data_IF_888127878004
#
_entry.id   IF_888127878004
#
_cell.length_a   1.000
_cell.length_b   1.000
_cell.length_c   1.000
_cell.angle_alpha   90.00
_cell.angle_beta   90.00
_cell.angle_gamma   90.00
#
_symmetry.space_group_name_H-M   'P 1'
#
loop_
_entity.id
_entity.type
_entity.pdbx_description
1 polymer ?
#
# COMPACT_ATOMS: atom_id res chain seq x y z
N UNK A 1 -76.01 3.22 -14.71
CA UNK A 1 -75.52 4.37 -15.85
C UNK A 1 -75.01 5.29 -15.26
N UNK A 2 -73.55 4.46 -16.35
CA UNK A 2 -73.38 3.86 -17.83
C UNK A 2 -71.88 4.79 -18.01
N UNK A 3 -70.36 3.87 -17.97
CA UNK A 3 -69.67 5.08 -18.18
C UNK A 3 -69.76 5.37 -19.75
N UNK A 4 -68.96 6.21 -20.21
CA UNK A 4 -68.51 6.52 -21.21
C UNK A 4 -67.05 7.63 -21.04
N UNK A 5 -65.75 7.17 -21.07
CA UNK A 5 -64.48 7.93 -21.65
C UNK A 5 -64.92 7.98 -22.81
N UNK A 6 -64.57 9.71 -23.23
CA UNK A 6 -63.81 9.94 -25.13
C UNK A 6 -62.61 10.33 -24.36
N UNK A 7 -61.28 9.40 -25.47
CA UNK A 7 -60.07 10.04 -25.35
C UNK A 7 -59.73 11.47 -25.81
N UNK A 8 -58.41 11.91 -25.82
CA UNK A 8 -58.11 12.99 -26.63
C UNK A 8 -56.26 12.76 -26.99
N UNK A 9 -56.36 12.34 -27.44
CA UNK A 9 -54.93 11.79 -28.10
C UNK A 9 -53.60 13.08 -28.15
N UNK A 10 -52.86 13.50 -27.39
CA UNK A 10 -51.84 14.18 -28.13
C UNK A 10 -50.18 13.64 -27.23
N UNK A 11 -49.72 12.87 -28.14
CA UNK A 11 -47.65 13.27 -27.61
C UNK A 11 -46.86 12.98 -26.45
N UNK A 12 -46.61 11.90 -26.22
CA UNK A 12 -46.00 12.16 -25.06
C UNK A 12 -44.23 12.77 -25.99
N UNK A 13 -43.93 13.05 -25.34
CA UNK A 13 -42.51 13.28 -26.02
C UNK A 13 -41.47 13.03 -24.51
N UNK A 14 -41.34 11.72 -24.50
CA UNK A 14 -40.22 11.65 -23.74
C UNK A 14 -38.91 11.04 -24.03
N UNK A 15 -38.52 12.23 -23.93
CA UNK A 15 -36.72 12.56 -24.44
C UNK A 15 -35.54 11.96 -23.27
N UNK A 16 -36.37 10.18 -23.34
CA UNK A 16 -35.07 9.07 -22.36
C UNK A 16 -34.31 9.31 -23.49
N UNK A 17 -33.26 10.46 -23.02
CA UNK A 17 -31.84 9.73 -23.66
C UNK A 17 -31.36 8.99 -22.96
N UNK A 18 -31.48 7.45 -23.56
CA UNK A 18 -30.92 6.05 -23.21
C UNK A 18 -29.38 6.43 -22.83
N UNK A 19 -28.82 6.72 -21.97
CA UNK A 19 -27.38 6.80 -21.67
C UNK A 19 -27.08 4.85 -22.45
N UNK A 20 -26.61 4.77 -23.41
CA UNK A 20 -25.94 3.88 -23.50
C UNK A 20 -24.98 3.23 -22.94
N UNK A 21 -25.18 2.17 -21.96
CA UNK A 21 -24.10 1.28 -21.47
C UNK A 21 -23.14 1.31 -22.67
N UNK A 22 -22.13 1.71 -21.50
CA UNK A 22 -20.46 1.58 -22.20
C UNK A 22 -20.59 0.10 -22.66
N UNK A 23 -19.83 -0.40 -23.50
CA UNK A 23 -19.70 -1.95 -24.13
C UNK A 23 -18.96 -2.53 -22.82
N UNK A 24 -19.39 -3.44 -22.23
CA UNK A 24 -18.84 -4.28 -21.23
C UNK A 24 -17.66 -5.19 -21.60
N UNK A 25 -16.26 -4.40 -21.65
CA UNK A 25 -15.46 -5.42 -22.07
C UNK A 25 -15.28 -6.83 -21.80
N UNK A 26 -15.69 -7.97 -22.57
CA UNK A 26 -15.76 -9.50 -22.09
C UNK A 26 -15.19 -9.50 -23.52
N UNK A 27 -13.80 -9.70 -22.70
CA UNK A 27 -12.31 -10.57 -24.27
C UNK A 27 -11.32 -9.87 -22.88
N UNK A 28 -11.03 -10.69 -22.01
CA UNK A 28 -9.55 -10.77 -21.32
C UNK A 28 -8.76 -10.98 -22.40
N UNK A 29 -8.12 -10.37 -23.20
CA UNK A 29 -6.81 -10.47 -23.71
C UNK A 29 -5.78 -11.49 -22.98
N UNK A 30 -5.26 -12.81 -22.86
CA UNK A 30 -4.52 -13.29 -22.30
C UNK A 30 -3.38 -12.54 -21.87
N UNK A 31 -3.31 -13.15 -20.37
CA UNK A 31 -2.11 -12.24 -19.32
C UNK A 31 -0.66 -12.91 -20.26
N UNK A 32 -0.08 -11.75 -20.44
CA UNK A 32 1.38 -12.26 -20.72
C UNK A 32 1.89 -13.54 -19.82
N UNK A 33 2.82 -14.11 -20.65
CA UNK A 33 3.75 -15.02 -19.55
C UNK A 33 4.90 -14.58 -18.76
N UNK A 34 4.48 -14.50 -17.57
CA UNK A 34 5.97 -13.93 -16.71
C UNK A 34 7.10 -14.82 -17.09
N UNK A 35 8.20 -14.03 -16.57
CA UNK A 35 9.69 -14.83 -16.83
C UNK A 35 10.12 -15.53 -15.80
N UNK A 36 10.25 -16.77 -15.42
CA UNK A 36 10.87 -17.63 -14.24
C UNK A 36 11.39 -16.84 -13.06
N UNK A 37 12.34 -16.20 -13.71
CA UNK A 37 13.39 -16.02 -12.62
C UNK A 37 12.77 -14.47 -12.02
N UNK A 38 12.37 -13.41 -12.33
CA UNK A 38 11.68 -12.30 -12.04
C UNK A 38 10.41 -12.43 -11.14
N UNK A 39 10.50 -12.40 -9.83
CA UNK A 39 9.73 -12.51 -8.79
C UNK A 39 8.91 -11.21 -9.22
N UNK A 40 9.43 -10.49 -9.60
CA UNK A 40 8.13 -8.89 -9.85
C UNK A 40 7.27 -9.44 -10.97
N UNK A 41 7.62 -9.94 -11.89
CA UNK A 41 6.38 -10.51 -13.01
C UNK A 41 5.48 -11.29 -12.49
N UNK A 42 5.68 -12.17 -11.71
CA UNK A 42 5.02 -13.30 -11.26
C UNK A 42 4.03 -12.21 -10.15
N UNK A 43 4.36 -11.47 -9.76
CA UNK A 43 3.62 -10.79 -8.57
C UNK A 43 2.78 -9.68 -9.56
N UNK A 44 3.16 -9.32 -10.83
CA UNK A 44 2.52 -8.24 -11.82
C UNK A 44 1.41 -9.24 -12.24
N UNK A 45 1.27 -10.23 -12.26
CA UNK A 45 0.37 -11.20 -12.83
C UNK A 45 -0.90 -11.35 -11.80
N UNK A 46 -0.92 -11.69 -10.55
CA UNK A 46 -1.26 -11.01 -9.52
C UNK A 46 -1.80 -9.66 -9.60
N UNK A 47 -1.42 -8.87 -9.51
CA UNK A 47 -2.11 -7.44 -9.48
C UNK A 47 -2.78 -6.97 -10.44
N UNK A 48 -2.66 -7.53 -11.87
CA UNK A 48 -3.74 -7.86 -13.56
C UNK A 48 -4.65 -8.05 -13.01
N UNK A 49 -5.10 -9.36 -12.94
CA UNK A 49 -5.82 -10.49 -12.35
C UNK A 49 -7.05 -9.36 -11.41
N UNK A 50 -6.43 -8.54 -10.71
CA UNK A 50 -6.67 -8.13 -9.20
C UNK A 50 -7.50 -6.70 -9.31
N UNK A 51 -6.55 -5.66 -10.23
CA UNK A 51 -7.10 -4.24 -9.93
C UNK A 51 -8.42 -3.80 -10.83
N UNK A 52 -9.04 -4.42 -11.31
CA UNK A 52 -9.87 -4.02 -11.88
C UNK A 52 -11.71 -5.45 -11.71
N UNK A 53 -10.98 -6.23 -10.82
CA UNK A 53 -12.02 -7.55 -10.51
C UNK A 53 -13.05 -6.85 -9.43
N UNK A 54 -14.11 -6.38 -9.82
CA UNK A 54 -14.96 -5.43 -8.59
C UNK A 54 -15.59 -6.66 -7.48
N UNK A 55 -15.81 -7.95 -7.52
CA UNK A 55 -15.77 -8.86 -6.67
C UNK A 55 -15.13 -9.82 -6.25
N UNK A 56 -14.94 -10.35 -5.14
CA UNK A 56 -15.93 -9.98 -3.80
C UNK A 56 -14.85 -8.88 -3.49
N UNK A 57 -15.90 -7.50 -2.46
CA UNK A 57 -15.03 -6.66 -2.45
C UNK A 57 -15.68 -5.89 -0.74
N UNK A 58 -14.84 -5.37 0.09
CA UNK A 58 -15.19 -4.63 1.47
C UNK A 58 -14.96 -3.30 1.23
N UNK A 59 -16.25 -2.81 0.96
CA UNK A 59 -16.30 -1.65 1.26
C UNK A 59 -16.37 -1.27 2.60
N UNK A 60 -15.48 -0.68 3.34
CA UNK A 60 -15.89 0.19 4.66
C UNK A 60 -15.69 1.44 4.75
N UNK A 61 -16.73 2.13 4.93
CA UNK A 61 -17.29 3.25 5.54
C UNK A 61 -18.33 3.84 5.79
N UNK A 62 -18.52 5.00 6.52
CA UNK A 62 -19.63 5.83 7.19
C UNK A 62 -20.93 6.13 6.14
N UNK A 63 -22.28 5.06 6.44
CA UNK A 63 -23.18 5.80 5.67
C UNK A 63 -24.05 7.20 6.22
N UNK A 64 -23.79 8.12 5.36
CA UNK A 64 -24.46 9.25 6.13
C UNK A 64 -26.11 9.31 5.53
N UNK A 65 -25.98 8.62 4.61
CA UNK A 65 -28.27 8.21 3.79
C UNK A 65 -27.89 6.78 3.35
N UNK A 66 -28.91 6.48 2.93
CA UNK A 66 -28.88 5.18 1.77
C UNK A 66 -28.18 5.50 0.69
N UNK A 67 -28.02 6.81 -0.09
CA UNK A 67 -27.09 6.75 -1.40
C UNK A 67 -25.82 6.62 -0.87
N UNK A 68 -25.10 6.50 0.03
CA UNK A 68 -23.94 6.04 0.45
C UNK A 68 -23.71 4.54 0.18
N UNK A 69 -24.85 3.71 -0.07
CA UNK A 69 -24.72 2.54 -0.20
C UNK A 69 -24.76 1.88 -2.29
N UNK A 70 -23.52 2.24 -2.42
CA UNK A 70 -23.40 2.29 -3.83
C UNK A 70 -22.04 0.74 -3.83
N UNK A 71 -21.87 0.58 -5.73
CA UNK A 71 -20.95 -0.50 -5.21
C UNK A 71 -19.67 0.43 -6.10
N UNK A 72 -18.58 -0.47 -5.45
CA UNK A 72 -16.95 0.07 -5.59
C UNK A 72 -17.37 1.02 -6.96
N UNK A 73 -17.14 0.31 -7.56
CA UNK A 73 -17.13 1.28 -9.60
C UNK A 73 -17.98 2.42 -8.70
N UNK A 74 -18.68 2.58 -8.40
CA UNK A 74 -19.74 3.72 -8.54
C UNK A 74 -18.95 4.96 -7.55
N UNK A 75 -18.47 4.51 -6.21
CA UNK A 75 -17.78 4.95 -5.27
C UNK A 75 -16.09 5.67 -5.16
N UNK A 76 -15.53 4.63 -5.27
CA UNK A 76 -14.41 5.28 -5.83
C UNK A 76 -13.41 4.38 -7.01
N UNK A 77 -14.07 5.00 -8.53
CA UNK A 77 -13.61 4.24 -9.80
C UNK A 77 -12.34 4.05 -10.25
N UNK A 78 -11.34 4.63 -9.62
CA UNK A 78 -10.03 4.42 -9.95
C UNK A 78 -9.29 3.13 -9.32
N UNK A 79 -9.70 3.29 -7.94
CA UNK A 79 -9.54 2.24 -7.07
C UNK A 79 -10.45 1.11 -6.55
N UNK A 80 -11.27 0.62 -7.49
CA UNK A 80 -12.38 -0.31 -7.39
C UNK A 80 -12.43 -1.63 -7.24
N UNK A 81 -11.27 -2.14 -7.77
CA UNK A 81 -10.85 -3.57 -7.72
C UNK A 81 -10.35 -4.47 -6.70
N UNK A 82 -10.15 -5.42 -6.26
CA UNK A 82 -9.18 -6.20 -5.83
C UNK A 82 -10.40 -6.03 -4.43
N UNK A 83 -9.70 -6.59 -3.49
CA UNK A 83 -10.51 -6.84 -2.03
C UNK A 83 -10.98 -5.60 -1.58
N UNK A 84 -10.47 -4.35 -1.65
CA UNK A 84 -11.18 -3.39 -1.20
C UNK A 84 -10.28 -2.22 -1.61
N UNK A 85 -10.40 -0.75 -1.19
CA UNK A 85 -9.64 0.65 -2.19
C UNK A 85 -7.87 0.56 -1.73
N UNK A 86 -7.63 0.21 -0.59
CA UNK A 86 -5.99 -0.15 -0.61
C UNK A 86 -5.29 -1.11 -1.24
N UNK A 87 -6.11 -2.00 -1.29
CA UNK A 87 -5.87 -3.34 -2.12
C UNK A 87 -5.46 -2.78 -3.52
N UNK A 88 -6.38 -1.96 -3.79
CA UNK A 88 -6.53 -1.96 -5.60
C UNK A 88 -5.01 -0.86 -5.78
N UNK A 89 -5.00 -0.12 -4.65
CA UNK A 89 -4.11 0.70 -4.67
C UNK A 89 -2.57 0.27 -4.37
N UNK A 90 -2.31 -0.97 -3.87
CA UNK A 90 -1.09 -1.76 -3.79
C UNK A 90 -1.05 -2.31 -5.39
N UNK A 91 -1.94 -3.00 -5.47
CA UNK A 91 -1.56 -3.57 -7.37
C UNK A 91 -1.39 -2.65 -8.23
N UNK A 92 -1.81 -1.14 -7.87
CA UNK A 92 -1.58 -0.10 -9.14
C UNK A 92 0.05 0.29 -8.78
N UNK A 93 0.51 0.25 -7.56
CA UNK A 93 2.05 0.95 -7.17
C UNK A 93 2.69 -0.19 -7.59
N UNK A 94 2.49 -1.48 -7.39
CA UNK A 94 3.62 -2.43 -7.56
C UNK A 94 3.15 -2.51 -9.38
N UNK A 95 2.32 -2.69 -9.97
CA UNK A 95 2.52 -2.73 -11.65
C UNK A 95 3.49 -0.99 -12.32
N UNK A 96 3.39 0.00 -11.38
CA UNK A 96 3.43 1.04 -11.34
C UNK A 96 5.34 0.57 -11.22
N UNK A 97 5.97 -0.18 -10.33
CA UNK A 97 7.34 -0.27 -10.22
C UNK A 97 7.57 -0.94 -11.06
N UNK A 98 7.15 -2.12 -11.59
CA UNK A 98 7.49 -2.85 -12.36
C UNK A 98 7.86 -2.00 -14.17
N UNK A 99 7.05 -1.31 -14.12
CA UNK A 99 7.41 -0.28 -15.70
C UNK A 99 8.19 0.37 -15.54
N UNK A 100 8.62 0.62 -14.15
CA UNK A 100 9.77 1.41 -13.72
C UNK A 100 11.43 0.60 -13.89
N UNK A 101 10.83 -0.49 -13.45
CA UNK A 101 12.27 -1.14 -12.92
C UNK A 101 12.62 -2.39 -14.09
N UNK A 102 11.72 -2.89 -14.85
CA UNK A 102 11.40 -3.70 -15.82
C UNK A 102 10.85 -2.69 -17.06
N UNK A 103 11.43 -2.39 -17.96
CA UNK A 103 11.57 -1.74 -19.24
C UNK A 103 11.02 -2.64 -20.29
N UNK A 104 11.92 -3.99 -20.23
CA UNK A 104 11.65 -4.79 -20.81
C UNK A 104 10.34 -5.49 -20.87
N UNK A 105 10.13 -5.41 -19.97
CA UNK A 105 8.72 -6.33 -18.77
C UNK A 105 7.76 -7.25 -20.19
N UNK A 106 7.71 -8.07 -20.30
CA UNK A 106 6.49 -8.42 -21.14
C UNK A 106 5.01 -8.27 -20.64
N UNK A 107 4.88 -7.99 -19.71
CA UNK A 107 3.55 -7.12 -18.93
C UNK A 107 3.42 -6.17 -19.32
N UNK A 108 4.10 -5.50 -20.05
CA UNK A 108 3.97 -3.61 -20.12
C UNK A 108 2.98 -3.06 -20.44
N UNK A 109 2.28 -3.75 -21.97
CA UNK A 109 1.35 -3.26 -23.03
C UNK A 109 -0.02 -3.43 -21.52
N UNK A 110 -0.26 -4.66 -20.95
CA UNK A 110 -0.92 -4.74 -20.47
C UNK A 110 -1.07 -3.91 -19.22
N UNK A 111 -0.35 -3.84 -18.09
CA UNK A 111 0.29 -2.68 -17.51
C UNK A 111 -0.16 -1.37 -17.74
N UNK A 112 0.34 -0.64 -18.84
CA UNK A 112 -0.21 0.44 -19.21
C UNK A 112 -1.79 0.89 -19.97
N UNK A 113 -2.39 -0.86 -20.29
CA UNK A 113 -3.45 -0.30 -20.93
C UNK A 113 -4.92 -0.71 -19.46
N UNK A 114 -4.03 -1.34 -18.65
CA UNK A 114 -5.03 -1.27 -17.02
C UNK A 114 -4.64 0.15 -15.95
N UNK A 115 -3.60 0.82 -16.23
CA UNK A 115 -3.56 1.91 -15.09
C UNK A 115 -4.30 3.21 -16.15
N UNK A 116 -4.01 3.17 -17.48
CA UNK A 116 -4.73 4.10 -18.61
C UNK A 116 -6.11 4.56 -18.31
N UNK A 117 -6.52 3.00 -17.74
CA UNK A 117 -8.51 3.13 -17.47
C UNK A 117 -8.24 3.88 -16.04
N UNK A 118 -7.47 3.25 -15.20
CA UNK A 118 -7.59 3.40 -14.08
C UNK A 118 -7.13 5.25 -13.73
N UNK A 119 -6.55 5.32 -13.91
CA UNK A 119 -6.10 7.06 -13.77
C UNK A 119 -6.13 7.80 -14.79
N UNK A 120 -7.87 7.36 -15.46
CA UNK A 120 -8.32 8.87 -16.32
C UNK A 120 -8.55 9.56 -15.34
N UNK A 121 -8.43 10.69 -16.09
CA UNK A 121 -9.02 12.38 -15.38
C UNK A 121 -10.41 11.95 -14.73
N UNK A 122 -11.30 11.81 -15.53
CA UNK A 122 -12.60 11.58 -14.73
C UNK A 122 -12.36 10.78 -13.38
N UNK A 123 -11.77 9.34 -13.75
CA UNK A 123 -12.28 8.75 -12.27
C UNK A 123 -11.55 9.01 -11.20
N UNK A 124 -10.02 9.59 -11.55
CA UNK A 124 -9.17 10.37 -10.49
C UNK A 124 -10.44 11.53 -9.93
N UNK A 125 -11.19 12.52 -10.80
CA UNK A 125 -12.49 13.63 -10.54
C UNK A 125 -12.95 12.79 -9.25
N UNK A 126 -13.51 11.72 -9.32
CA UNK A 126 -14.49 11.06 -8.71
C UNK A 126 -14.03 10.82 -7.24
N UNK A 127 -13.07 10.32 -7.08
CA UNK A 127 -11.84 9.83 -6.11
C UNK A 127 -12.18 11.01 -5.21
N UNK A 128 -11.96 12.34 -5.89
CA UNK A 128 -11.79 13.72 -5.04
C UNK A 128 -13.33 13.68 -4.65
N UNK A 129 -14.02 13.74 -5.43
CA UNK A 129 -15.82 13.75 -5.13
C UNK A 129 -15.46 12.87 -3.60
N UNK A 130 -15.55 11.71 -3.41
CA UNK A 130 -15.47 10.59 -2.91
C UNK A 130 -14.90 11.32 -1.48
N UNK A 131 -13.88 11.94 -1.85
CA UNK A 131 -12.88 11.85 -0.14
C UNK A 131 -13.28 13.00 -0.15
N UNK A 132 -13.60 14.14 -0.59
CA UNK A 132 -14.69 15.36 0.15
C UNK A 132 -15.65 15.65 0.71
N UNK A 133 -15.96 14.60 0.72
CA UNK A 133 -17.68 14.19 0.95
C UNK A 133 -17.74 14.38 2.79
N UNK A 134 -18.78 14.74 3.36
CA UNK A 134 -19.26 14.28 4.47
C UNK A 134 -18.60 13.20 5.42
N UNK A 135 -17.93 12.99 6.56
CA UNK A 135 -17.63 12.38 7.58
C UNK A 135 -16.74 11.30 6.64
N UNK A 136 -16.14 11.55 5.89
CA UNK A 136 -14.86 10.60 4.90
C UNK A 136 -13.76 11.39 5.22
N UNK A 137 -13.47 11.74 6.25
CA UNK A 137 -12.07 12.60 6.94
C UNK A 137 -10.72 11.52 7.35
N UNK A 138 -11.53 10.53 7.33
CA UNK A 138 -10.88 9.28 8.45
C UNK A 138 -10.64 7.97 7.45
N UNK A 139 -11.33 8.16 6.36
CA UNK A 139 -11.32 6.92 5.14
C UNK A 139 -9.67 6.75 4.91
N UNK A 140 -9.38 5.45 5.05
CA UNK A 140 -8.11 4.81 4.48
C UNK A 140 -6.70 5.28 5.62
N UNK A 141 -7.04 5.91 6.72
CA UNK A 141 -5.65 6.43 7.67
C UNK A 141 -5.10 5.66 8.09
N UNK A 142 -3.73 5.13 8.62
CA UNK A 142 -3.20 5.84 7.91
C UNK A 142 -2.24 4.92 6.58
N UNK A 143 -2.56 3.62 6.19
CA UNK A 143 -2.50 2.46 5.73
C UNK A 143 -2.47 3.10 3.91
N UNK A 144 -4.03 2.84 4.22
CA UNK A 144 -4.34 3.63 2.39
C UNK A 144 -3.88 4.17 1.60
N UNK A 145 -3.65 5.64 2.50
CA UNK A 145 -3.00 7.10 2.51
C UNK A 145 -1.70 7.05 2.24
N UNK A 146 -1.02 6.41 3.12
CA UNK A 146 0.55 5.77 2.67
C UNK A 146 0.82 5.14 1.69
N UNK A 147 0.00 4.18 0.97
CA UNK A 147 0.22 3.38 -0.10
C UNK A 147 0.42 4.61 -1.37
N UNK A 148 -1.00 5.12 -1.22
CA UNK A 148 -1.64 6.14 -2.72
C UNK A 148 -0.04 7.12 -2.58
N UNK A 149 0.31 7.68 -1.69
CA UNK A 149 1.80 8.33 -1.44
C UNK A 149 3.08 8.00 -1.82
N UNK A 150 2.67 6.25 -1.83
CA UNK A 150 4.16 5.53 -2.48
C UNK A 150 3.59 5.27 -3.80
N UNK A 151 2.41 4.87 -4.52
CA UNK A 151 2.53 5.21 -5.93
C UNK A 151 2.56 6.78 -6.03
N UNK A 152 2.06 7.87 -5.53
CA UNK A 152 2.62 8.97 -6.21
C UNK A 152 3.56 9.16 -6.45
N UNK A 153 4.65 8.85 -4.86
CA UNK A 153 6.05 8.91 -5.15
C UNK A 153 7.34 8.24 -6.16
N UNK A 154 6.37 6.41 -6.47
CA UNK A 154 6.74 6.48 -7.37
C UNK A 154 6.77 6.75 -8.88
N UNK A 155 5.88 7.21 -9.27
CA UNK A 155 5.32 8.07 -10.28
C UNK A 155 6.27 9.02 -10.45
N UNK A 156 6.27 10.05 -9.81
CA UNK A 156 6.91 11.26 -9.24
C UNK A 156 8.62 11.42 -9.93
N UNK A 157 9.12 9.93 -9.69
CA UNK A 157 10.61 9.81 -9.72
C UNK A 157 11.17 9.10 -10.98
N UNK A 158 9.73 8.62 -12.25
CA UNK A 158 10.03 8.70 -13.21
C UNK A 158 10.13 8.97 -14.67
N UNK A 159 11.37 9.29 -15.32
CA UNK A 159 11.50 9.81 -16.44
C UNK A 159 10.38 8.96 -17.83
N UNK A 160 9.60 8.21 -17.17
CA UNK A 160 9.23 7.60 -18.28
C UNK A 160 7.67 8.89 -18.96
N UNK A 161 7.24 9.22 -19.81
CA UNK A 161 6.04 10.11 -19.85
C UNK A 161 4.87 9.81 -19.67
N UNK A 162 4.66 8.54 -19.93
CA UNK A 162 3.40 8.12 -19.62
C UNK A 162 2.98 7.85 -18.15
N UNK A 163 4.50 7.63 -17.36
CA UNK A 163 4.24 7.80 -15.90
C UNK A 163 4.10 9.03 -15.03
N UNK A 164 4.92 9.87 -15.80
CA UNK A 164 4.55 11.76 -15.64
C UNK A 164 2.71 12.13 -15.95
N UNK A 165 2.29 11.59 -17.20
CA UNK A 165 0.79 11.75 -17.17
C UNK A 165 0.54 11.46 -16.31
N UNK A 166 0.21 10.00 -15.66
CA UNK A 166 -0.57 9.13 -14.61
C UNK A 166 0.09 10.05 -13.40
N UNK A 167 0.92 10.61 -13.27
CA UNK A 167 1.36 11.21 -11.79
C UNK A 167 0.67 12.78 -11.86
N UNK A 168 0.54 13.55 -12.88
CA UNK A 168 -0.29 14.58 -13.12
C UNK A 168 -1.80 14.21 -13.14
N UNK A 169 -2.43 13.44 -13.26
CA UNK A 169 -3.82 13.23 -13.11
C UNK A 169 -3.95 13.14 -11.73
N UNK A 170 -2.98 12.46 -11.09
CA UNK A 170 -3.36 12.01 -9.55
C UNK A 170 -3.04 12.74 -8.83
N UNK A 171 -2.60 14.33 -8.78
CA UNK A 171 -2.31 15.43 -8.40
C UNK A 171 -3.40 15.72 -7.79
N UNK A 172 -4.60 15.86 -7.76
CA UNK A 172 -5.84 16.47 -7.21
C UNK A 172 -5.96 16.11 -6.21
N UNK A 173 -5.81 14.42 -6.05
CA UNK A 173 -5.93 13.46 -4.67
C UNK A 173 -5.19 13.72 -3.96
N UNK A 174 -3.80 13.72 -4.00
CA UNK A 174 -2.45 13.64 -3.34
C UNK A 174 -2.56 14.77 -2.66
N UNK A 175 -2.92 15.91 -3.29
CA UNK A 175 -3.41 17.27 -2.12
C UNK A 175 -4.35 17.67 -1.51
N UNK A 176 -5.21 17.02 -1.62
CA UNK A 176 -6.57 16.31 -0.52
C UNK A 176 -5.61 15.08 0.42
N UNK A 177 -5.14 14.27 0.36
CA UNK A 177 -4.80 13.21 1.12
C UNK A 177 -3.65 14.08 2.12
N UNK A 178 -2.79 14.61 1.33
CA UNK A 178 -1.71 15.44 1.95
C UNK A 178 -2.18 16.16 3.29
N UNK A 179 -2.86 17.31 2.98
CA UNK A 179 -3.47 18.32 3.69
C UNK A 179 -4.34 17.56 4.69
N UNK A 180 -4.94 16.18 4.53
CA UNK A 180 -5.22 15.29 5.90
C UNK A 180 -4.56 14.77 6.65
N UNK A 181 -3.39 14.71 6.12
CA UNK A 181 -2.18 13.95 6.66
C UNK A 181 -1.98 15.20 7.81
N UNK A 182 -1.29 16.44 7.40
CA UNK A 182 -1.14 17.24 7.77
C UNK A 182 -2.19 17.67 9.14
N UNK A 183 -3.53 17.74 8.93
CA UNK A 183 -4.12 18.26 9.95
C UNK A 183 -4.75 17.18 10.50
N UNK A 184 -4.27 16.09 10.44
CA UNK A 184 -4.45 15.09 11.48
C UNK A 184 -2.78 14.55 12.65
N UNK A 185 -1.77 15.14 12.01
CA UNK A 185 -0.47 14.67 12.94
C UNK A 185 -0.74 15.48 14.33
N UNK A 186 -0.90 16.71 14.16
CA UNK A 186 -0.89 17.65 15.63
C UNK A 186 -2.32 17.37 16.30
N UNK A 187 -2.65 15.82 15.89
CA UNK A 187 -3.73 15.89 16.50
C UNK A 187 -3.82 14.32 17.38
N UNK A 188 -2.49 13.99 16.59
CA UNK A 188 -2.37 12.25 17.11
C UNK A 188 -1.68 12.15 18.89
N UNK A 189 -1.94 12.31 19.67
CA UNK A 189 -1.68 12.13 21.11
C UNK A 189 -1.19 10.76 21.64
N UNK A 190 -1.38 9.48 20.70
CA UNK A 190 -0.70 8.59 20.88
C UNK A 190 -0.26 7.87 19.45
N UNK A 191 0.88 6.96 19.59
CA UNK A 191 1.35 5.86 18.08
C UNK A 191 0.17 4.85 18.69
N UNK A 192 -0.01 4.11 17.35
CA UNK A 192 -0.98 3.17 17.48
C UNK A 192 0.54 2.14 16.67
N UNK A 193 0.38 1.01 17.85
CA UNK A 193 1.54 -0.09 17.94
C UNK A 193 1.24 -1.34 17.40
N UNK A 194 -0.13 -1.58 17.08
CA UNK A 194 -0.82 -2.56 16.50
C UNK A 194 0.28 -2.96 15.36
N UNK A 195 0.22 -4.88 14.97
CA UNK A 195 0.99 -4.98 13.72
C UNK A 195 -0.19 -5.11 12.33
N UNK A 196 -0.93 -4.46 12.51
CA UNK A 196 -2.07 -3.77 11.30
C UNK A 196 -2.29 -2.67 11.12
N UNK A 197 -3.22 -2.31 9.95
CA UNK A 197 -3.20 -1.40 9.21
C UNK A 197 -3.39 0.05 9.89
N UNK A 198 -3.81 0.42 11.74
CA UNK A 198 -3.52 1.21 12.28
C UNK A 198 -2.45 1.88 12.49
N UNK A 199 -1.07 0.77 12.17
CA UNK A 199 0.14 1.21 12.76
C UNK A 199 0.56 2.60 12.21
N UNK A 200 0.97 3.16 13.04
CA UNK A 200 1.46 4.56 13.04
C UNK A 200 2.88 4.61 12.71
N UNK A 201 4.15 4.01 12.71
CA UNK A 201 5.44 3.84 12.06
C UNK A 201 5.61 3.23 11.44
N UNK A 202 4.75 2.05 10.27
CA UNK A 202 4.58 1.72 8.93
C UNK A 202 3.93 2.86 8.15
N UNK A 203 3.12 3.76 8.59
CA UNK A 203 2.23 4.78 8.03
C UNK A 203 3.32 5.49 7.55
N UNK A 204 3.66 5.72 8.85
CA UNK A 204 4.72 7.48 8.32
C UNK A 204 5.71 7.02 7.96
N UNK A 205 6.70 6.14 7.89
CA UNK A 205 7.70 5.65 7.31
C UNK A 205 7.26 5.60 6.07
N UNK A 206 6.41 5.53 5.24
CA UNK A 206 6.09 5.29 3.81
C UNK A 206 5.83 6.63 3.08
N UNK A 207 5.24 7.52 4.25
CA UNK A 207 4.73 9.18 3.96
C UNK A 207 6.04 9.76 4.22
N UNK A 208 6.58 9.49 4.95
CA UNK A 208 8.13 10.51 5.33
C UNK A 208 9.01 10.18 3.71
N UNK A 209 8.77 9.04 2.91
CA UNK A 209 9.75 8.43 2.12
C UNK A 209 8.64 9.35 1.19
N UNK A 210 7.50 9.38 0.77
CA UNK A 210 7.09 10.04 -0.17
C UNK A 210 7.25 11.45 -0.09
N UNK A 211 7.57 12.46 1.44
CA UNK A 211 7.40 13.66 1.40
C UNK A 211 8.99 13.71 1.45
N UNK A 212 10.10 13.46 1.08
CA UNK A 212 11.42 13.37 0.75
C UNK A 212 11.52 13.31 -0.91
N UNK A 213 10.41 12.53 -1.64
CA UNK A 213 10.65 12.42 -3.63
C UNK A 213 10.11 13.50 -3.75
N UNK A 214 8.89 14.45 -3.20
CA UNK A 214 8.49 15.05 -3.60
C UNK A 214 8.74 16.77 -3.17
N UNK A 215 9.54 16.37 -2.42
CA UNK A 215 10.50 17.63 -1.72
C UNK A 215 9.23 18.55 -0.47
N UNK A 216 8.07 17.84 0.13
CA UNK A 216 7.11 18.47 0.88
C UNK A 216 7.39 18.79 2.44
N UNK A 217 8.56 19.87 2.29
CA UNK A 217 9.41 20.18 3.76
C UNK A 217 8.20 19.95 5.20
N UNK A 218 7.31 20.91 4.51
CA UNK A 218 5.86 20.94 5.80
C UNK A 218 6.07 19.46 6.42
N UNK A 219 5.79 18.34 5.49
CA UNK A 219 5.21 16.90 5.77
C UNK A 219 6.25 16.46 6.44
N UNK A 220 7.37 16.26 5.90
CA UNK A 220 8.65 15.92 6.51
C UNK A 220 8.94 16.18 8.24
N UNK A 221 8.92 17.71 7.97
CA UNK A 221 8.75 17.83 9.42
C UNK A 221 8.13 17.59 10.44
N UNK A 222 6.91 17.46 10.04
CA UNK A 222 5.76 16.89 11.04
C UNK A 222 5.41 15.62 11.25
N UNK A 223 6.64 15.06 10.63
CA UNK A 223 6.88 13.19 10.51
C UNK A 223 7.79 13.19 11.34
N UNK A 224 8.72 14.25 11.46
CA UNK A 224 10.05 13.69 11.73
C UNK A 224 9.53 14.07 13.53
N UNK A 225 8.98 15.16 13.33
CA UNK A 225 8.29 15.59 14.99
C UNK A 225 7.72 14.44 15.51
N UNK A 226 6.60 14.16 14.89
CA UNK A 226 5.80 13.69 16.11
C UNK A 226 6.12 11.98 16.18
N UNK A 227 7.30 11.45 15.28
CA UNK A 227 8.12 10.08 15.40
C UNK A 227 8.96 10.53 16.49
N UNK A 228 9.52 10.96 16.52
CA UNK A 228 10.39 11.58 17.98
C UNK A 228 9.71 11.75 18.87
N UNK A 229 8.94 12.30 18.69
CA UNK A 229 8.05 12.67 20.21
C UNK A 229 7.07 11.33 20.83
N UNK A 230 6.95 9.97 19.60
CA UNK A 230 6.78 8.80 19.78
C UNK A 230 7.49 8.10 20.47
N UNK A 231 8.57 7.92 19.63
CA UNK A 231 9.22 6.67 19.75
C UNK A 231 10.87 6.74 20.35
N UNK A 232 11.13 8.21 20.29
CA UNK A 232 12.74 8.50 20.81
C UNK A 232 13.28 7.92 21.67
N UNK A 233 12.32 7.53 22.77
CA UNK A 233 12.63 7.14 24.45
C UNK A 233 11.92 6.05 24.43
N UNK A 234 11.62 5.12 23.69
CA UNK A 234 11.25 3.53 23.37
C UNK A 234 12.32 2.99 24.01
N UNK A 235 12.19 1.85 25.31
CA UNK A 235 13.25 1.30 25.00
C UNK A 235 12.93 -0.40 25.50
N UNK A 236 13.57 -1.66 25.00
CA UNK A 236 12.98 -2.55 25.21
C UNK A 236 11.53 -3.05 24.63
N UNK A 237 11.31 -2.78 23.35
CA UNK A 237 10.25 -3.04 22.84
C UNK A 237 10.13 -4.88 22.90
N UNK A 238 8.93 -5.24 23.00
CA UNK A 238 8.03 -6.82 23.79
C UNK A 238 8.02 -6.98 22.63
N UNK A 239 9.50 -7.66 21.46
CA UNK A 239 9.30 -8.72 20.30
C UNK A 239 8.61 -10.19 20.49
N UNK A 240 8.20 -10.49 22.12
CA UNK A 240 8.27 -12.04 22.38
C UNK A 240 6.54 -12.20 22.42
N UNK A 241 6.23 -10.86 22.11
CA UNK A 241 4.48 -10.58 21.64
C UNK A 241 3.97 -10.86 20.51
N UNK A 242 5.77 -10.98 19.65
CA UNK A 242 5.13 -10.88 18.13
C UNK A 242 5.25 -12.51 17.04
N UNK A 243 4.54 -12.52 16.74
CA UNK A 243 3.05 -11.94 15.74
C UNK A 243 1.84 -12.04 16.60
N UNK A 244 1.38 -11.22 16.66
CA UNK A 244 -0.60 -11.64 16.78
C UNK A 244 -0.60 -11.75 15.93
N UNK A 245 -2.45 -12.79 15.71
CA UNK A 245 -2.28 -13.49 15.16
C UNK A 245 -3.57 -12.98 13.41
N UNK A 246 -3.28 -12.09 13.66
CA UNK A 246 -3.61 -11.23 12.58
C UNK A 246 -2.40 -10.35 12.28
N UNK A 247 -1.53 -9.94 12.63
CA UNK A 247 -0.47 -9.06 12.05
C UNK A 247 0.00 -9.30 11.11
N UNK A 248 -0.15 -8.30 10.05
CA UNK A 248 1.19 -8.12 8.55
C UNK A 248 2.20 -7.43 8.85
N UNK A 249 2.43 -6.33 10.06
CA UNK A 249 3.76 -5.70 10.37
C UNK A 249 4.05 -5.96 11.68
N UNK A 250 5.27 -6.22 11.88
CA UNK A 250 6.19 -6.33 13.31
C UNK A 250 6.01 -4.68 14.07
N UNK A 251 5.16 -4.56 15.26
CA UNK A 251 5.08 -3.61 15.94
C UNK A 251 6.58 -3.01 16.09
N UNK A 252 7.82 -3.67 16.46
CA UNK A 252 9.13 -3.34 16.73
C UNK A 252 9.82 -3.23 15.63
N UNK A 253 9.68 -3.82 14.81
CA UNK A 253 10.50 -3.59 13.48
C UNK A 253 10.19 -2.58 12.68
N UNK A 254 8.78 -2.63 12.57
CA UNK A 254 8.52 -1.06 11.81
C UNK A 254 8.84 0.44 12.23
N UNK A 255 9.00 0.58 13.91
CA UNK A 255 9.11 1.64 14.66
C UNK A 255 10.70 1.99 14.53
N UNK A 256 11.70 0.58 14.28
CA UNK A 256 13.21 0.72 13.87
C UNK A 256 13.37 0.86 12.64
N UNK A 257 12.59 0.66 11.44
CA UNK A 257 12.09 1.30 9.65
C UNK A 257 12.06 2.66 10.01
N UNK A 258 11.26 2.84 10.94
CA UNK A 258 11.14 4.63 10.52
C UNK A 258 12.28 5.52 11.11
N UNK A 259 12.72 4.91 12.38
CA UNK A 259 13.54 5.64 13.48
C UNK A 259 14.96 5.97 12.48
N UNK A 260 15.09 4.81 11.50
CA UNK A 260 16.21 5.30 11.15
C UNK A 260 16.14 5.60 9.78
N UNK A 261 15.37 6.68 9.29
CA UNK A 261 14.71 7.12 8.63
C UNK A 261 15.35 8.99 9.03
N UNK A 262 15.26 8.92 10.50
CA UNK A 262 14.87 10.18 11.43
C UNK A 262 16.15 10.48 12.12
N UNK A 263 17.10 9.53 12.52
CA UNK A 263 18.17 9.57 13.32
C UNK A 263 19.42 9.45 12.62
N UNK A 264 20.47 10.08 12.59
CA UNK A 264 22.09 9.83 11.79
C UNK A 264 21.91 8.41 12.34
N UNK A 265 22.85 7.70 11.58
CA UNK A 265 23.43 6.72 11.73
C UNK A 265 24.24 6.38 13.29
N UNK A 266 24.67 7.24 14.25
CA UNK A 266 25.00 7.31 15.15
C UNK A 266 24.42 7.30 16.33
N UNK A 267 23.40 8.08 16.23
CA UNK A 267 22.34 8.14 17.17
C UNK A 267 20.97 6.64 17.01
N UNK A 268 20.88 6.55 15.74
CA UNK A 268 20.36 5.13 15.64
C UNK A 268 20.67 4.05 16.32
N UNK A 269 21.86 3.76 15.50
CA UNK A 269 23.00 2.82 16.45
C UNK A 269 22.70 2.52 18.12
N UNK A 270 22.92 3.96 18.60
CA UNK A 270 22.78 3.63 20.14
C UNK A 270 21.32 3.83 20.70
N UNK A 271 20.13 4.19 20.03
CA UNK A 271 18.92 3.86 20.20
C UNK A 271 18.24 2.76 20.20
N UNK A 272 19.07 1.69 18.92
CA UNK A 272 18.95 0.63 18.71
C UNK A 272 19.10 -0.37 19.41
N UNK A 273 20.36 -0.09 20.38
CA UNK A 273 20.74 -1.37 21.30
C UNK A 273 19.97 -0.69 22.92
N UNK A 274 18.99 -0.02 23.26
CA UNK A 274 18.38 0.43 24.18
C UNK A 274 17.16 -0.17 23.61
N UNK A 275 16.42 0.27 22.45
CA UNK A 275 15.61 -0.38 21.77
C UNK A 275 15.08 -1.60 22.02
N UNK A 276 16.05 -2.29 20.61
CA UNK A 276 15.79 -3.92 20.90
C UNK A 276 17.24 -4.50 21.29
N UNK A 277 17.25 -4.33 22.49
CA UNK A 277 18.79 -5.11 23.24
C UNK A 277 18.75 -6.29 22.64
N UNK A 278 18.33 -7.33 22.54
CA UNK A 278 18.42 -8.75 22.26
C UNK A 278 18.86 -9.42 20.58
N UNK A 279 18.98 -7.90 19.54
CA UNK A 279 19.36 -8.55 18.58
C UNK A 279 20.89 -9.20 18.95
N UNK A 280 21.52 -10.26 17.86
CA UNK A 280 21.94 -11.41 18.49
C UNK A 280 23.52 -10.62 17.25
N UNK A 281 24.69 -10.75 18.14
CA UNK A 281 25.72 -10.81 17.27
C UNK A 281 26.42 -11.95 16.51
N UNK A 282 26.03 -13.01 16.68
CA UNK A 282 27.00 -14.11 16.67
C UNK A 282 26.33 -14.41 14.74
N UNK A 283 25.62 -13.67 13.92
CA UNK A 283 25.31 -14.33 12.62
C UNK A 283 24.13 -15.41 12.34
N UNK A 284 23.83 -15.48 13.53
CA UNK A 284 22.39 -16.85 13.83
C UNK A 284 20.65 -15.80 12.89
N UNK A 285 20.32 -16.94 12.09
CA UNK A 285 18.97 -16.30 12.10
C UNK A 285 17.45 -16.67 12.69
N UNK A 286 18.33 -17.14 13.65
CA UNK A 286 16.44 -17.78 14.36
C UNK A 286 15.80 -17.46 15.61
N UNK A 287 16.87 -15.92 15.95
CA UNK A 287 16.30 -15.33 17.00
C UNK A 287 15.12 -14.85 17.16
N UNK A 288 14.74 -14.74 15.59
CA UNK A 288 13.38 -13.96 15.08
C UNK A 288 12.67 -14.94 14.66
N UNK A 289 11.64 -16.06 14.75
CA UNK A 289 11.55 -16.59 13.94
C UNK A 289 10.65 -16.50 12.88
N UNK A 290 10.49 -17.15 11.36
CA UNK A 290 8.98 -16.66 10.43
C UNK A 290 7.74 -16.75 11.10
N UNK A 291 7.03 -16.33 11.16
CA UNK A 291 5.32 -16.21 11.36
C UNK A 291 4.81 -17.63 10.53
N UNK A 292 3.84 -18.67 11.62
CA UNK A 292 3.45 -19.82 10.65
C UNK A 292 1.60 -19.20 9.99
N UNK A 293 1.60 -19.60 9.16
CA UNK A 293 0.30 -19.84 8.31
C UNK A 293 -0.30 -21.40 8.42
N UNK A 294 -1.34 -21.69 9.29
CA UNK A 294 -1.98 -22.63 8.67
C UNK A 294 -2.82 -22.47 8.40
N UNK A 295 -3.85 -22.02 7.86
CA UNK A 295 -4.90 -21.91 7.44
C UNK A 295 -4.70 -20.33 5.90
N UNK A 296 -4.39 -20.68 5.19
CA UNK A 296 -4.71 -19.57 3.83
C UNK A 296 -5.34 -19.04 3.48
N UNK A 297 -6.51 -19.62 3.74
CA UNK A 297 -7.91 -19.50 3.64
C UNK A 297 -8.24 -18.47 4.32
N UNK A 298 -7.89 -18.15 5.36
CA UNK A 298 -8.72 -17.30 6.28
C UNK A 298 -7.56 -15.64 5.99
N UNK A 299 -8.53 -14.59 6.03
CA UNK A 299 -7.91 -13.42 5.48
C UNK A 299 -7.31 -12.78 6.45
N UNK A 300 -7.19 -13.28 7.72
CA UNK A 300 -6.97 -12.64 9.00
C UNK A 300 -5.38 -13.32 9.29
N UNK A 301 -5.61 -14.39 9.33
CA UNK A 301 -4.61 -15.58 9.34
C UNK A 301 -3.50 -15.42 8.30
N UNK A 302 -3.87 -15.41 6.86
CA UNK A 302 -2.77 -15.06 5.91
C UNK A 302 -1.75 -13.61 5.89
N UNK A 303 -2.31 -13.02 6.66
CA UNK A 303 -1.86 -11.48 7.08
C UNK A 303 -0.36 -11.90 7.95
N UNK A 304 0.06 -13.27 8.27
CA UNK A 304 1.37 -13.55 8.92
C UNK A 304 2.13 -13.91 7.59
N UNK A 305 1.59 -14.26 6.57
CA UNK A 305 2.66 -14.58 5.02
C UNK A 305 3.45 -12.76 4.88
N UNK A 306 2.48 -11.76 5.47
CA UNK A 306 2.95 -10.14 5.14
C UNK A 306 3.86 -9.76 6.16
N UNK A 307 4.18 -10.24 7.56
CA UNK A 307 5.13 -10.48 8.45
C UNK A 307 6.03 -10.70 7.92
N UNK A 308 6.19 -12.02 7.68
CA UNK A 308 7.85 -12.38 7.10
C UNK A 308 7.61 -11.12 6.06
N UNK A 309 7.51 -11.03 5.07
CA UNK A 309 7.61 -10.25 3.96
C UNK A 309 7.89 -8.78 4.88
N UNK A 310 7.56 -8.25 5.45
CA UNK A 310 7.44 -6.44 6.20
C UNK A 310 8.66 -6.96 7.32
N UNK A 311 9.00 -8.00 8.43
CA UNK A 311 9.94 -8.05 8.44
C UNK A 311 11.40 -8.37 7.85
N UNK A 312 11.14 -8.85 6.71
CA UNK A 312 12.69 -9.03 6.24
C UNK A 312 13.18 -7.44 5.80
N UNK A 313 12.02 -7.05 5.20
CA UNK A 313 12.48 -5.70 4.68
C UNK A 313 12.95 -4.71 5.75
N UNK A 314 11.89 -4.39 6.59
CA UNK A 314 12.74 -3.68 8.23
C UNK A 314 14.01 -4.15 8.56
N UNK A 315 14.32 -5.06 8.92
CA UNK A 315 15.74 -6.17 9.09
C UNK A 315 16.54 -5.48 8.23
N UNK A 316 16.37 -5.55 6.47
CA UNK A 316 17.73 -4.87 5.85
C UNK A 316 17.58 -3.61 5.78
N UNK A 317 16.68 -2.34 6.19
CA UNK A 317 16.20 -1.24 6.53
C UNK A 317 17.61 -1.02 7.60
N UNK A 318 17.05 -1.81 9.08
CA UNK A 318 17.81 -1.11 9.93
C UNK A 318 19.32 -1.58 10.24
N UNK A 319 19.67 -2.89 9.30
CA UNK A 319 21.28 -3.15 9.21
C UNK A 319 21.43 -2.50 8.04
N UNK A 320 21.11 -2.00 6.93
CA UNK A 320 21.65 -0.74 6.29
C UNK A 320 22.14 0.41 7.13
N UNK A 321 21.19 0.74 7.73
CA UNK A 321 21.46 1.93 8.84
C UNK A 321 22.57 1.83 9.52
N UNK A 322 23.51 1.14 9.92
CA UNK A 322 24.30 0.56 10.85
C UNK A 322 25.67 0.82 9.99
N UNK A 323 26.53 1.41 11.26
CA UNK A 323 27.93 1.08 10.38
C UNK A 323 28.32 -0.20 9.99
N UNK A 324 29.42 -0.40 8.77
CA UNK A 324 29.27 -1.56 8.26
C UNK A 324 30.15 -2.58 8.75
N UNK A 325 31.11 -2.29 10.39
CA UNK A 325 31.60 -3.16 11.03
C UNK A 325 30.62 -3.67 12.16
N UNK A 326 29.29 -2.71 12.20
CA UNK A 326 28.64 -3.27 13.57
C UNK A 326 28.18 -5.13 13.37
N UNK A 327 28.23 -5.42 14.80
CA UNK A 327 28.21 -6.92 14.83
C UNK A 327 26.75 -7.04 14.44
N UNK A 328 25.89 -6.83 15.06
CA UNK A 328 24.48 -6.86 14.49
C UNK A 328 23.95 -7.23 13.04
N UNK A 329 24.81 -6.44 12.78
CA UNK A 329 24.57 -6.79 10.77
C UNK A 329 24.19 -7.82 10.47
N UNK A 330 25.35 -8.95 10.69
CA UNK A 330 25.25 -9.89 10.43
C UNK A 330 23.63 -10.86 10.87
N UNK A 331 23.21 -11.07 11.93
CA UNK A 331 22.56 -11.86 12.17
C UNK A 331 20.81 -10.80 11.48
N UNK A 332 21.24 -9.62 11.40
CA UNK A 332 19.69 -8.83 10.58
C UNK A 332 19.95 -9.45 9.22
N UNK A 333 20.59 -9.41 8.39
CA UNK A 333 20.77 -10.04 7.13
C UNK A 333 20.51 -11.62 6.82
N UNK A 334 20.61 -12.05 8.08
CA UNK A 334 20.46 -13.91 8.26
C UNK A 334 19.16 -13.75 8.66
N UNK A 335 18.80 -12.94 9.11
CA UNK A 335 16.74 -13.17 9.62
C UNK A 335 16.09 -12.65 8.48
N UNK A 336 16.51 -11.72 7.50
CA UNK A 336 15.98 -11.11 7.12
C UNK A 336 16.23 -11.47 5.51
N UNK A 337 16.71 -12.64 5.23
CA UNK A 337 17.03 -13.71 4.10
C UNK A 337 16.13 -14.77 4.33
N UNK A 338 15.91 -15.12 5.36
CA UNK A 338 15.19 -16.44 6.16
C UNK A 338 14.07 -15.81 5.80
N UNK A 339 13.14 -14.58 6.44
CA UNK A 339 11.75 -14.32 6.12
C UNK A 339 11.60 -13.64 4.72
N UNK A 340 12.65 -13.00 3.90
CA UNK A 340 12.15 -13.13 2.45
C UNK A 340 11.69 -14.32 1.87
N UNK A 341 12.81 -15.59 2.12
CA UNK A 341 12.74 -16.92 1.26
C UNK A 341 11.19 -17.47 1.65
N UNK A 342 10.82 -17.50 3.20
CA UNK A 342 9.69 -17.70 3.78
C UNK A 342 8.34 -16.94 2.78
N UNK A 343 8.23 -15.86 2.81
CA UNK A 343 7.27 -14.42 2.49
C UNK A 343 7.10 -14.71 1.14
N UNK A 344 7.73 -14.78 0.49
CA UNK A 344 8.01 -15.19 -1.10
C UNK A 344 7.57 -16.32 -1.65
N UNK A 345 7.89 -17.46 -0.99
CA UNK A 345 7.20 -18.99 -1.09
C UNK A 345 5.82 -18.93 -0.57
N UNK A 346 5.81 -18.30 0.14
CA UNK A 346 4.05 -18.46 0.25
C UNK A 346 3.04 -18.16 -0.43
N UNK A 347 3.19 -16.75 -1.59
CA UNK A 347 2.48 -15.94 -2.36
C UNK A 347 1.72 -17.05 -3.73
N UNK A 348 0.82 -17.36 -3.45
CA UNK A 348 0.33 -18.08 -4.60
C UNK A 348 -1.04 -17.33 -5.04
N UNK A 349 -1.47 -17.80 -6.33
CA UNK A 349 -2.34 -17.09 -6.87
C UNK A 349 -3.70 -18.01 -6.63
N UNK A 350 -3.79 -19.35 -5.97
CA UNK A 350 -4.76 -19.83 -5.37
C UNK A 350 -5.80 -19.48 -4.84
N UNK A 351 -5.20 -18.48 -3.60
CA UNK A 351 -5.39 -17.93 -2.28
C UNK A 351 -5.90 -16.72 -2.68
N UNK A 352 -6.85 -16.24 -3.21
CA UNK A 352 -7.45 -14.57 -2.81
C UNK A 352 -7.08 -13.91 -2.09
N UNK A 353 -7.11 -14.28 -0.80
CA UNK A 353 -7.08 -13.53 0.37
C UNK A 353 -5.52 -13.06 0.75
N UNK A 354 -4.42 -13.90 -0.21
CA UNK A 354 -2.99 -13.34 0.15
C UNK A 354 -2.88 -12.69 -1.20
N UNK A 355 -3.15 -13.25 -2.45
CA UNK A 355 -2.84 -12.85 -3.54
C UNK A 355 -3.32 -11.27 -3.90
N UNK A 356 -4.26 -10.47 -3.36
CA UNK A 356 -4.50 -9.46 -3.97
C UNK A 356 -3.93 -8.42 -2.94
N UNK A 357 -3.13 -8.62 -1.67
CA UNK A 357 -1.66 -7.53 -1.57
C UNK A 357 -0.53 -8.03 -1.51
N UNK A 358 -0.12 -9.24 -0.99
CA UNK A 358 1.19 -9.55 -0.75
C UNK A 358 1.68 -9.55 -1.70
N UNK A 359 1.81 -9.90 -3.09
CA UNK A 359 2.65 -9.16 -4.10
C UNK A 359 3.17 -7.83 -4.00
N UNK A 360 2.64 -7.28 -3.67
CA UNK A 360 3.73 -5.40 -3.08
C UNK A 360 3.91 -5.60 -2.00
N UNK A 361 3.98 -6.12 -1.23
CA UNK A 361 4.52 -6.58 0.09
C UNK A 361 5.97 -6.97 -0.68
N UNK A 362 5.87 -8.03 -1.35
CA UNK A 362 6.98 -8.99 -1.62
C UNK A 362 8.03 -7.73 -2.80
N UNK A 363 7.23 -6.94 -3.97
CA UNK A 363 7.70 -6.48 -4.90
C UNK A 363 8.40 -5.16 -4.35
N UNK A 364 8.22 -4.58 -3.04
CA UNK A 364 8.54 -3.88 -2.00
C UNK A 364 10.03 -4.27 -1.59
N UNK A 365 10.26 -5.48 -1.52
CA UNK A 365 11.13 -5.66 -0.52
C UNK A 365 12.07 -6.52 -1.42
N UNK A 366 11.61 -7.10 -2.78
CA UNK A 366 12.66 -7.67 -3.84
C UNK A 366 13.48 -6.06 -4.62
N UNK A 367 12.68 -5.45 -4.75
CA UNK A 367 12.67 -4.45 -5.16
C UNK A 367 13.76 -3.23 -4.51
N UNK A 368 14.31 -3.30 -3.12
CA UNK A 368 14.93 -2.82 -2.49
C UNK A 368 14.00 -1.61 -2.27
N UNK A 369 12.72 -1.34 -2.33
CA UNK A 369 11.98 0.07 -2.70
C UNK A 369 12.05 1.07 -1.45
N UNK A 370 12.48 0.77 0.09
CA UNK A 370 12.36 1.72 1.07
C UNK A 370 13.84 1.61 1.20
N UNK A 371 14.43 1.14 0.54
CA UNK A 371 16.43 1.33 0.26
C UNK A 371 16.99 2.34 -0.59
N UNK A 372 16.31 2.32 -1.75
CA UNK A 372 16.91 2.94 -3.44
C UNK A 372 15.99 4.26 -3.26
N UNK A 373 14.87 4.38 -2.97
CA UNK A 373 14.41 6.12 -3.19
C UNK A 373 14.77 7.07 -2.14
N UNK A 374 13.27 7.43 -1.79
CA UNK A 374 13.83 8.71 -0.39
C UNK A 374 14.06 8.46 0.76
N UNK A 375 13.55 7.15 0.96
CA UNK A 375 14.52 6.23 2.17
C UNK A 375 15.79 6.09 2.12
N UNK A 376 16.48 6.13 1.55
CA UNK A 376 18.03 5.74 1.43
C UNK A 376 18.52 7.40 2.38
N UNK A 377 19.45 6.63 3.19
CA UNK A 377 20.52 7.33 4.21
C UNK A 377 21.37 7.60 2.95
N UNK A 378 21.82 8.57 3.27
CA UNK A 378 23.16 9.54 2.30
C UNK A 378 24.32 9.12 3.33
#
# INVERSE_FOLDING_TARGET
>A
MGIILTACSGQNITDSKTMTAAPVLDAETPLPTARPDIVEERMALLALDCVHKEYPNKTSHLLNDDADARPPRELFPAFYGCFDWHSSVHGHWLLSRVLKVYDDSPMRDAIIAKLDDSFAPENIAREVEYFTAPQRKAFERPYGLAWFLQLVAELDESDDPRLQEWRNHLQPLEMIIRDRIIGWLPNLAYPVRSGTHGQSAFGFALILDYARTVNDQQLERLLIERSRAFYENDTNCPLHYEPSGADFLSPCLQEADLMRRIMTQQEFSNWLTAFLPDIPSTGESDWLAPGIVIDPNDGHLVHLDGVNLSRAWAMNGIAAALATDDPRRQSLEASASLHRETGVAAISSDNYEGSHWLGSFATYLTTRRGLTGAGAIQ
#
